data_IF_225593737065
#
_entry.id   IF_225593737065
#
_cell.length_a   1.000
_cell.length_b   1.000
_cell.length_c   1.000
_cell.angle_alpha   90.00
_cell.angle_beta   90.00
_cell.angle_gamma   90.00
#
_symmetry.space_group_name_H-M   'P 1'
#
loop_
_entity.id
_entity.type
_entity.pdbx_description
1 polymer ?
#
# COMPACT_ATOMS: atom_id res chain seq x y z
N UNK A 1 9.56 -8.64 -8.70
CA UNK A 1 7.87 -7.85 -8.74
C UNK A 1 8.31 -6.84 -8.35
N UNK A 2 7.55 -5.39 -8.46
CA UNK A 2 7.58 -4.36 -8.03
C UNK A 2 5.65 -4.83 -7.26
N UNK A 3 5.84 -4.33 -5.87
CA UNK A 3 4.36 -4.07 -5.51
C UNK A 3 4.30 -2.96 -4.66
N UNK A 4 2.61 -2.07 -4.75
CA UNK A 4 2.17 -1.42 -5.01
C UNK A 4 1.14 -1.05 -3.74
N UNK A 5 1.04 -0.38 -2.54
CA UNK A 5 0.21 0.05 -1.76
C UNK A 5 -0.59 0.75 -1.91
N UNK A 6 -2.13 0.54 -2.23
CA UNK A 6 -2.54 1.56 -2.62
C UNK A 6 -3.88 2.18 -1.18
N UNK A 7 -3.71 3.59 -0.19
CA UNK A 7 -4.32 3.46 0.12
C UNK A 7 -5.77 3.20 0.23
N UNK A 8 -6.26 2.79 1.34
CA UNK A 8 -8.07 2.36 1.27
C UNK A 8 -8.27 3.97 2.17
N UNK A 9 -9.47 4.39 1.22
CA UNK A 9 -9.85 5.67 1.95
C UNK A 9 -11.52 5.34 2.40
N UNK A 10 -10.88 5.00 3.61
CA UNK A 10 -12.27 4.54 4.50
C UNK A 10 -13.04 6.15 5.09
N UNK A 11 -14.36 5.94 4.92
CA UNK A 11 -14.91 7.43 5.16
C UNK A 11 -15.16 7.29 6.86
N UNK A 12 -14.53 6.65 7.95
CA UNK A 12 -14.69 6.81 9.37
C UNK A 12 -13.71 8.06 9.92
N UNK A 13 -12.32 7.97 8.79
CA UNK A 13 -11.46 8.93 9.54
C UNK A 13 -11.77 10.28 9.43
N UNK A 14 -13.16 10.22 8.67
CA UNK A 14 -13.92 12.15 9.08
C UNK A 14 -14.41 11.80 10.18
N UNK A 15 -15.15 10.78 10.97
CA UNK A 15 -15.31 10.97 12.42
C UNK A 15 -14.71 10.90 13.75
N UNK A 16 -13.48 11.02 13.08
CA UNK A 16 -12.59 11.03 14.27
C UNK A 16 -12.13 12.40 14.38
N UNK A 17 -12.54 13.31 13.09
CA UNK A 17 -11.94 15.09 13.14
C UNK A 17 -12.64 15.49 13.64
N UNK A 18 -13.79 15.63 14.61
CA UNK A 18 -14.44 16.12 15.32
C UNK A 18 -13.60 17.37 16.50
N UNK A 19 -12.46 16.76 16.32
CA UNK A 19 -11.23 17.57 17.67
C UNK A 19 -10.20 18.28 16.78
N UNK A 20 -9.59 18.01 15.41
CA UNK A 20 -8.41 18.86 14.73
C UNK A 20 -8.26 18.68 13.51
N UNK A 21 -7.43 18.92 12.96
CA UNK A 21 -6.44 19.29 11.61
C UNK A 21 -6.70 17.86 10.86
N UNK A 22 -7.12 17.78 9.22
CA UNK A 22 -7.43 16.61 9.26
C UNK A 22 -5.68 16.45 8.08
N UNK A 23 -4.88 15.81 8.49
CA UNK A 23 -3.77 15.14 8.18
C UNK A 23 -4.12 13.73 7.58
N UNK A 24 -4.65 13.73 6.43
CA UNK A 24 -4.18 12.61 5.27
C UNK A 24 -2.76 11.71 4.72
N UNK A 25 -3.03 10.69 5.03
CA UNK A 25 -1.86 9.54 4.42
C UNK A 25 -2.03 10.10 2.71
N UNK A 26 -0.88 10.38 2.37
CA UNK A 26 -0.18 10.14 1.03
C UNK A 26 0.51 9.56 0.45
N UNK A 27 1.46 8.62 1.60
CA UNK A 27 2.21 7.92 0.89
C UNK A 27 2.57 6.28 2.15
N UNK A 28 2.40 5.25 1.41
CA UNK A 28 2.88 4.22 2.39
C UNK A 28 4.08 3.64 2.22
N UNK A 29 4.93 2.93 2.59
CA UNK A 29 6.13 1.68 2.76
C UNK A 29 5.90 0.98 3.71
N UNK A 30 6.07 -0.28 2.89
CA UNK A 30 6.13 -1.53 4.14
C UNK A 30 7.11 -2.21 3.70
N UNK A 31 8.46 -2.44 4.21
CA UNK A 31 10.06 -2.64 3.86
C UNK A 31 9.78 -4.27 4.36
N UNK A 32 8.65 -4.64 5.35
CA UNK A 32 9.28 -6.11 5.95
C UNK A 32 7.89 -6.23 5.80
N UNK A 33 7.36 -6.69 4.40
CA UNK A 33 6.05 -7.25 4.04
C UNK A 33 6.05 -8.35 3.48
N UNK A 34 4.97 -9.61 3.94
CA UNK A 34 5.00 -10.90 3.53
C UNK A 34 3.71 -10.85 3.41
N UNK A 35 3.61 -11.97 1.73
CA UNK A 35 2.26 -12.28 1.78
C UNK A 35 1.53 -13.68 1.99
N UNK A 36 2.03 -13.77 3.70
CA UNK A 36 1.31 -14.66 4.85
C UNK A 36 -0.13 -13.50 5.57
N UNK A 37 -1.30 -14.58 5.77
CA UNK A 37 -2.15 -14.22 6.23
C UNK A 37 -1.63 -14.33 7.86
N UNK A 38 -1.44 -13.22 8.54
CA UNK A 38 -1.36 -12.79 9.79
C UNK A 38 -0.27 -12.09 10.34
N UNK A 39 0.47 -11.95 8.89
CA UNK A 39 1.89 -11.73 9.55
C UNK A 39 2.15 -10.13 9.69
N UNK A 40 3.00 -9.69 10.74
CA UNK A 40 2.79 -8.36 11.30
C UNK A 40 3.98 -7.92 11.10
N UNK A 41 4.08 -6.44 10.61
CA UNK A 41 5.13 -5.59 9.78
C UNK A 41 4.95 -4.29 10.08
N UNK A 42 5.50 -3.37 9.32
CA UNK A 42 5.87 -1.97 10.26
C UNK A 42 5.48 -1.39 8.51
N UNK A 43 4.44 -0.69 9.08
CA UNK A 43 3.80 -0.02 7.93
C UNK A 43 4.04 1.36 8.43
N UNK A 44 5.48 2.56 7.77
CA UNK A 44 5.19 3.42 7.76
C UNK A 44 4.77 4.43 6.09
N UNK A 45 3.77 5.46 7.37
CA UNK A 45 3.18 6.12 6.54
C UNK A 45 3.42 7.78 6.35
N UNK A 46 3.73 8.32 5.15
CA UNK A 46 3.21 9.75 4.77
C UNK A 46 2.50 10.34 5.03
N UNK A 47 2.41 11.56 5.76
CA UNK A 47 1.17 12.54 5.69
C UNK A 47 0.98 13.76 4.80
N UNK A 48 0.13 14.49 4.34
CA UNK A 48 0.32 15.39 3.42
C UNK A 48 0.63 16.98 4.42
N UNK A 49 0.59 16.64 5.73
CA UNK A 49 1.63 17.71 6.52
C UNK A 49 2.96 17.65 6.42
N UNK A 50 3.38 16.46 5.76
CA UNK A 50 5.24 16.27 6.14
C UNK A 50 4.97 15.38 6.90
N UNK A 51 4.38 14.96 8.02
CA UNK A 51 4.49 13.94 9.10
C UNK A 51 4.99 12.79 8.56
N UNK A 52 5.63 11.47 9.36
CA UNK A 52 5.99 10.40 9.22
C UNK A 52 5.14 9.47 10.63
N UNK A 53 5.14 8.23 10.63
CA UNK A 53 4.13 7.47 11.36
C UNK A 53 4.99 6.11 11.05
N UNK A 54 5.04 5.53 11.81
CA UNK A 54 5.30 4.00 11.75
C UNK A 54 4.59 3.17 12.36
N UNK A 55 3.83 2.17 12.14
CA UNK A 55 2.44 1.82 12.62
C UNK A 55 2.51 0.53 12.42
N UNK A 56 2.37 -0.43 13.90
CA UNK A 56 2.31 -2.19 13.77
C UNK A 56 0.97 -2.40 12.70
N UNK A 57 1.15 -3.16 11.81
CA UNK A 57 0.34 -3.26 11.03
C UNK A 57 0.23 -4.82 10.44
N UNK A 58 -0.95 -5.47 10.20
CA UNK A 58 -1.16 -6.69 9.87
C UNK A 58 -1.54 -6.92 8.47
N UNK A 59 -1.20 -7.91 8.00
CA UNK A 59 -0.91 -8.62 6.52
C UNK A 59 -2.78 -9.38 6.66
N UNK A 60 -3.25 -9.65 5.83
CA UNK A 60 -4.72 -10.24 5.43
C UNK A 60 -4.73 -10.33 4.12
N UNK A 61 -5.54 -11.57 3.93
CA UNK A 61 -5.64 -12.01 2.82
C UNK A 61 -7.46 -12.61 2.71
N UNK A 62 -7.62 -11.81 1.85
CA UNK A 62 -9.74 -12.12 1.70
C UNK A 62 -9.75 -12.87 0.65
N UNK A 63 -10.36 -14.42 1.10
CA UNK A 63 -10.70 -15.40 0.45
C UNK A 63 -11.31 -15.21 -0.80
N UNK A 64 -12.57 -14.41 -0.84
CA UNK A 64 -13.71 -13.81 -1.14
C UNK A 64 -13.23 -13.26 -2.15
N UNK A 65 -12.06 -12.44 -2.14
CA UNK A 65 -12.02 -11.20 -3.19
C UNK A 65 -11.09 -11.59 -3.76
N UNK A 66 -9.87 -13.11 -3.18
CA UNK A 66 -8.39 -13.14 -3.47
C UNK A 66 -7.34 -12.09 -3.45
N UNK A 67 -7.51 -11.00 -2.55
CA UNK A 67 -7.03 -9.81 -2.11
C UNK A 67 -6.33 -9.72 -0.93
N UNK A 68 -5.26 -9.06 -1.33
CA UNK A 68 -4.20 -8.74 -0.02
C UNK A 68 -4.20 -7.25 0.80
N UNK A 69 -4.45 -6.88 1.88
CA UNK A 69 -4.69 -6.04 2.48
C UNK A 69 -3.31 -6.04 3.52
N UNK A 70 -2.95 -4.76 3.86
CA UNK A 70 -2.08 -4.50 5.40
C UNK A 70 -3.14 -3.58 6.06
N UNK A 71 -3.54 -4.01 7.29
CA UNK A 71 -4.66 -2.82 8.33
C UNK A 71 -3.34 -2.37 9.56
N UNK A 72 -3.32 -1.70 9.28
CA UNK A 72 -2.45 0.00 10.41
C UNK A 72 -3.57 -0.14 11.57
N UNK A 73 -4.39 -0.59 11.61
CA UNK A 73 -5.84 0.01 12.43
C UNK A 73 -6.18 1.94 11.90
N UNK A 74 -4.93 2.66 11.89
CA UNK A 74 -5.20 3.70 11.54
C UNK A 74 -4.65 4.31 9.69
N UNK A 75 -4.25 3.63 9.02
CA UNK A 75 -4.21 3.49 7.77
C UNK A 75 -4.42 2.03 7.49
N UNK A 76 -4.86 1.69 6.32
CA UNK A 76 -5.13 0.49 5.22
C UNK A 76 -4.81 0.52 3.72
N UNK A 77 -3.95 -0.62 3.44
CA UNK A 77 -4.09 -0.54 2.12
C UNK A 77 -4.38 -1.76 1.17
N UNK A 78 -4.74 -1.98 0.11
CA UNK A 78 -4.68 -2.84 -0.73
C UNK A 78 -3.58 -3.26 -1.59
N UNK A 79 -3.14 -4.40 -1.58
CA UNK A 79 -1.62 -4.61 -2.78
C UNK A 79 -1.61 -4.80 -4.07
N UNK A 80 -0.93 -4.25 -4.20
CA UNK A 80 -1.37 -4.04 -6.03
C UNK A 80 -0.22 -4.98 -6.61
N UNK A 81 -0.23 -5.56 -6.98
CA UNK A 81 1.36 -6.89 -7.46
C UNK A 81 1.33 -5.84 -8.97
N UNK A 82 2.43 -5.63 -9.49
CA UNK A 82 2.80 -4.90 -10.60
C UNK A 82 3.29 -6.06 -11.58
N UNK A 83 2.79 -6.05 -12.63
CA UNK A 83 3.16 -7.18 -13.88
C UNK A 83 3.95 -6.27 -14.52
N UNK A 84 5.38 -6.34 -14.42
CA UNK A 84 6.07 -5.95 -15.01
C UNK A 84 5.82 -6.62 -16.51
N UNK A 85 5.37 -6.10 -17.90
CA UNK A 85 4.93 -6.18 -18.77
C UNK A 85 6.83 -6.17 -19.19
N UNK A 86 7.11 -6.75 -19.68
CA UNK A 86 9.06 -6.81 -19.85
C UNK A 86 8.91 -5.81 -21.38
N UNK A 87 9.02 -4.56 -21.52
CA UNK A 87 9.77 -3.98 -22.51
C UNK A 87 11.04 -4.50 -22.97
N UNK A 88 11.18 -5.22 -23.56
CA UNK A 88 12.44 -6.05 -24.45
C UNK A 88 11.89 -6.34 -25.40
N UNK A 89 12.26 -5.66 -26.10
CA UNK A 89 12.51 -6.23 -27.83
C UNK A 89 12.92 -4.66 -28.19
N UNK A 90 14.32 -4.49 -27.96
CA UNK A 90 15.22 -3.95 -28.91
C UNK A 90 15.30 -4.36 -29.85
N UNK A 91 15.29 -3.06 -30.85
CA UNK A 91 16.28 -3.16 -32.02
C UNK A 91 16.92 -4.63 -33.07
N UNK A 92 16.22 -5.10 -33.88
CA UNK A 92 17.17 -5.17 -34.84
C UNK A 92 16.76 -4.94 -36.52
N UNK A 93 17.74 -3.63 -36.40
CA UNK A 93 17.65 -3.59 -38.51
C UNK A 93 18.06 -4.97 -39.08
N UNK A 94 17.52 -4.80 -40.14
CA UNK A 94 17.94 -5.50 -41.83
C UNK A 94 17.10 -5.16 -42.57
N UNK A 95 17.64 -4.32 -43.37
CA UNK A 95 17.58 -3.80 -44.94
C UNK A 95 18.55 -5.20 -45.29
N UNK A 96 17.77 -5.90 -46.36
CA UNK A 96 18.27 -6.70 -47.47
C UNK A 96 17.10 -6.42 -48.45
#
# INVERSE_FOLDING_TARGET
MARKFDIIHKDWYKRRTLIGRQIKPVHVAIPDYQPIHNHICNMIVSYDDGSLKTLIARVLFNELSNKWTVDGMEVAVTVVEGFQFGSDSLSTKHAG
#
